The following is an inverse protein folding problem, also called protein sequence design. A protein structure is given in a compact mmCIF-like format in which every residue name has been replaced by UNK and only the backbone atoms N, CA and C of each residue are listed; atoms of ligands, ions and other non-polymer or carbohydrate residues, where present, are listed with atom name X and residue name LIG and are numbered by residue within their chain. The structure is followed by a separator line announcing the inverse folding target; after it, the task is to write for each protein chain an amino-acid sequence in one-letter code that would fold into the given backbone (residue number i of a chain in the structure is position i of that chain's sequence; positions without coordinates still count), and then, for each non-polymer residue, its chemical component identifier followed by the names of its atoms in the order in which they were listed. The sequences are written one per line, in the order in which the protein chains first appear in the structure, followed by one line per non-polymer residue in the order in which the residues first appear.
data_IF_335623904824
#
_entry.id   IF_335623904824
#
_cell.length_a   1.000
_cell.length_b   1.000
_cell.length_c   1.000
_cell.angle_alpha   90.00
_cell.angle_beta   90.00
_cell.angle_gamma   90.00
#
_symmetry.space_group_name_H-M   'P 1'
#
loop_
_entity.id
_entity.type
_entity.pdbx_description
1 polymer ?
#
# COMPACT_ATOMS: atom_id res chain seq x y z
N UNK A 1 29.79 -15.85 3.34
CA UNK A 1 28.99 -15.21 2.08
C UNK A 1 27.94 -15.71 1.93
N UNK A 2 27.34 -15.16 2.88
CA UNK A 2 25.58 -14.91 2.64
C UNK A 2 25.09 -14.71 1.34
N UNK A 3 24.48 -15.74 0.53
CA UNK A 3 24.02 -15.90 -0.56
C UNK A 3 23.11 -14.91 -0.88
N UNK A 4 23.17 -13.15 -1.54
CA UNK A 4 22.16 -12.19 -1.70
C UNK A 4 20.99 -13.02 -2.59
N UNK A 5 19.68 -13.05 -1.84
CA UNK A 5 18.91 -13.30 -2.56
C UNK A 5 18.29 -13.07 -3.59
N UNK A 6 17.33 -13.78 -4.16
CA UNK A 6 16.86 -13.58 -5.70
C UNK A 6 15.96 -13.22 -5.47
N UNK A 7 15.00 -12.65 -6.84
CA UNK A 7 13.52 -12.20 -6.96
C UNK A 7 12.89 -13.78 -7.12
N UNK A 8 13.45 -14.49 -7.53
CA UNK A 8 12.97 -16.06 -7.65
C UNK A 8 12.91 -16.49 -6.64
N UNK A 9 14.13 -16.66 -5.63
CA UNK A 9 13.50 -17.27 -4.15
C UNK A 9 12.39 -16.52 -3.34
N UNK A 10 12.67 -14.99 -3.68
CA UNK A 10 11.44 -14.60 -3.16
C UNK A 10 9.71 -15.12 -3.36
N UNK A 11 9.87 -15.38 -4.67
CA UNK A 11 8.46 -15.28 -5.51
C UNK A 11 8.48 -17.04 -4.99
N UNK A 12 9.44 -17.96 -5.22
CA UNK A 12 9.55 -19.13 -4.66
C UNK A 12 8.73 -19.32 -2.78
N UNK A 13 9.41 -18.85 -2.41
CA UNK A 13 8.87 -18.72 -0.96
C UNK A 13 7.32 -17.88 -0.36
N UNK A 14 6.98 -16.75 -1.68
CA UNK A 14 5.38 -16.13 -1.46
C UNK A 14 4.70 -17.44 -1.99
N UNK A 15 5.00 -18.36 -2.54
CA UNK A 15 4.11 -19.72 -2.78
C UNK A 15 4.00 -20.61 -1.61
N UNK A 16 5.48 -20.71 -1.22
CA UNK A 16 5.25 -21.49 0.08
C UNK A 16 4.48 -21.21 1.25
N UNK A 17 4.19 -19.72 1.10
CA UNK A 17 3.50 -19.48 2.58
C UNK A 17 2.07 -19.32 1.83
N UNK A 18 1.59 -19.25 0.99
CA UNK A 18 0.73 -19.07 0.19
C UNK A 18 0.33 -20.14 -1.09
N UNK A 19 -0.02 -20.81 -0.98
CA UNK A 19 -0.47 -22.21 -2.17
C UNK A 19 -1.62 -21.88 -2.49
N UNK A 20 -2.78 -21.09 -2.35
CA UNK A 20 -4.04 -21.02 -3.00
C UNK A 20 -3.74 -19.97 -4.04
N UNK A 21 -4.66 -20.30 -5.19
CA UNK A 21 -4.71 -19.75 -6.73
C UNK A 21 -5.08 -18.24 -6.02
N UNK A 22 -3.96 -17.38 -7.19
CA UNK A 22 -4.74 -15.85 -7.14
C UNK A 22 -5.42 -15.66 -8.28
N UNK A 23 -6.56 -15.11 -8.12
CA UNK A 23 -7.28 -14.50 -9.52
C UNK A 23 -6.47 -13.85 -10.00
N UNK A 24 -6.90 -13.73 -11.00
CA UNK A 24 -5.64 -12.95 -12.21
C UNK A 24 -5.93 -12.24 -12.57
N UNK A 25 -6.20 -10.94 -11.84
CA UNK A 25 -6.82 -9.53 -12.10
C UNK A 25 -5.91 -8.84 -11.21
N UNK A 26 -5.48 -9.87 -10.03
CA UNK A 26 -5.10 -9.46 -8.35
C UNK A 26 -3.49 -9.60 -8.56
N UNK A 27 -3.49 -10.99 -9.22
CA UNK A 27 -1.86 -11.31 -9.81
C UNK A 27 -0.68 -10.53 -9.75
N UNK A 28 -1.23 -9.62 -10.64
CA UNK A 28 0.15 -8.68 -11.09
C UNK A 28 0.37 -7.60 -9.71
N UNK A 29 -0.35 -7.06 -9.62
CA UNK A 29 -0.31 -6.32 -8.10
C UNK A 29 0.23 -6.81 -7.35
N UNK A 30 0.13 -8.00 -6.58
CA UNK A 30 0.70 -8.85 -5.51
C UNK A 30 2.09 -9.02 -6.00
N UNK A 31 2.32 -9.83 -7.67
CA UNK A 31 3.99 -9.62 -8.02
C UNK A 31 4.91 -8.83 -8.21
N UNK A 32 4.25 -7.27 -8.59
CA UNK A 32 4.63 -6.10 -8.74
C UNK A 32 5.25 -5.53 -7.02
N UNK A 33 3.98 -5.88 -6.43
CA UNK A 33 4.30 -5.75 -4.75
C UNK A 33 5.25 -5.95 -4.48
N UNK A 34 5.66 -7.72 -4.20
CA UNK A 34 6.45 -8.38 -3.94
C UNK A 34 7.52 -8.36 -4.44
N UNK A 35 8.26 -7.94 -6.09
CA UNK A 35 9.34 -7.33 -6.57
C UNK A 35 9.61 -6.17 -6.25
N UNK A 36 8.83 -5.30 -5.89
CA UNK A 36 9.57 -4.09 -5.12
C UNK A 36 9.64 -4.14 -3.80
N UNK A 37 9.03 -5.04 -2.72
CA UNK A 37 9.32 -5.19 -1.71
C UNK A 37 10.87 -6.09 -2.15
N UNK A 38 11.27 -6.78 -2.47
CA UNK A 38 11.99 -7.50 -2.70
C UNK A 38 13.70 -6.39 -2.79
N UNK A 39 13.67 -5.65 -3.89
CA UNK A 39 14.13 -5.04 -4.32
C UNK A 39 14.71 -3.91 -3.55
N UNK A 40 13.82 -3.58 -2.52
CA UNK A 40 14.03 -2.92 -1.04
C UNK A 40 14.37 -3.75 -0.46
N UNK A 41 14.47 -4.67 0.03
CA UNK A 41 14.89 -5.55 1.35
C UNK A 41 16.48 -5.56 0.89
N UNK A 42 16.88 -6.03 0.02
CA UNK A 42 18.51 -6.50 -0.51
C UNK A 42 18.89 -5.02 -0.54
N UNK A 43 18.83 -3.95 -0.76
CA UNK A 43 18.84 -2.27 -1.21
C UNK A 43 19.80 -2.01 0.68
N UNK A 44 20.83 -1.95 0.30
CA UNK A 44 21.83 -1.01 1.59
C UNK A 44 21.51 -0.44 2.51
N UNK A 45 21.10 0.83 1.54
CA UNK A 45 20.68 1.99 2.03
C UNK A 45 19.19 1.74 2.52
N UNK A 46 18.56 0.92 2.42
CA UNK A 46 16.97 1.07 3.03
C UNK A 46 16.80 0.47 3.86
N UNK A 47 15.83 1.66 4.90
CA UNK A 47 15.17 0.98 6.19
C UNK A 47 14.05 1.19 5.80
N UNK A 48 13.36 -0.25 7.17
CA UNK A 48 12.10 0.12 6.69
C UNK A 48 11.67 1.41 8.27
N UNK A 49 10.19 1.85 7.23
CA UNK A 49 9.82 2.86 8.23
C UNK A 49 8.55 2.89 8.46
N UNK A 50 7.89 3.62 9.32
CA UNK A 50 6.14 4.29 9.56
C UNK A 50 5.77 4.34 8.32
N UNK A 51 6.24 5.39 7.65
CA UNK A 51 5.93 6.40 6.47
C UNK A 51 5.67 4.66 5.20
N UNK A 52 6.70 4.10 4.90
CA UNK A 52 6.72 2.79 4.08
C UNK A 52 5.90 2.08 4.83
N UNK A 53 5.63 1.49 5.98
CA UNK A 53 4.53 0.35 6.40
C UNK A 53 3.15 1.09 5.85
N UNK A 54 3.07 2.07 5.99
CA UNK A 54 1.61 2.57 5.84
C UNK A 54 1.44 2.52 4.54
N UNK A 55 2.41 2.99 3.51
CA UNK A 55 2.33 2.76 1.95
C UNK A 55 2.13 1.23 1.01
N UNK A 56 3.32 0.21 1.98
CA UNK A 56 2.87 -1.21 2.00
C UNK A 56 1.17 -1.78 2.17
N UNK A 57 1.18 -1.60 3.50
CA UNK A 57 -0.06 -1.62 3.92
C UNK A 57 -1.41 -1.00 2.87
N UNK A 58 -1.39 0.39 2.73
CA UNK A 58 -2.47 0.94 2.29
C UNK A 58 -2.60 0.23 0.90
N UNK A 59 -1.33 0.54 0.59
CA UNK A 59 -1.11 -0.06 -1.40
C UNK A 59 -2.23 -1.67 -1.55
N UNK A 60 -1.82 -2.68 -0.73
CA UNK A 60 -2.23 -3.67 -0.95
C UNK A 60 -4.18 -3.59 -0.45
N UNK A 61 -4.15 -2.85 0.25
CA UNK A 61 -5.37 -2.98 1.12
C UNK A 61 -6.77 -2.40 -0.13
N UNK A 62 -5.82 -1.12 -0.44
CA UNK A 62 -6.57 -0.34 -1.82
C UNK A 62 -6.74 -1.20 -2.98
N UNK A 63 -5.64 -1.77 -3.44
CA UNK A 63 -5.55 -2.92 -4.86
C UNK A 63 -6.28 -4.32 -4.58
N UNK A 64 -6.15 -4.31 -3.22
CA UNK A 64 -7.17 -5.72 -3.11
C UNK A 64 -8.25 -5.76 -2.81
N UNK A 65 -9.15 -4.39 -3.11
CA UNK A 65 -10.51 -4.05 -2.64
C UNK A 65 -11.18 -5.06 -4.21
N UNK A 66 -12.29 -5.71 -3.41
CA UNK A 66 -13.55 -6.73 -4.09
C UNK A 66 -12.62 -7.86 -3.94
N UNK A 67 -11.36 -8.49 -3.88
CA UNK A 67 -10.94 -9.21 -3.93
C UNK A 67 -11.88 -10.84 -3.26
N UNK A 68 -11.85 -11.73 -3.47
CA UNK A 68 -12.56 -13.23 -3.34
C UNK A 68 -11.92 -14.04 -3.36
N UNK A 69 -11.93 -15.09 -2.39
CA UNK A 69 -12.45 -15.24 -1.39
C UNK A 69 -11.52 -14.01 -0.21
N UNK A 70 -12.52 -13.26 0.80
CA UNK A 70 -11.80 -12.19 1.46
C UNK A 70 -10.84 -12.51 2.60
N UNK A 71 -11.36 -13.53 2.80
CA UNK A 71 -10.07 -14.52 3.56
C UNK A 71 -8.91 -14.60 3.44
N UNK A 72 -8.52 -14.76 2.02
CA UNK A 72 -7.02 -15.38 1.61
C UNK A 72 -6.71 -13.67 1.48
N UNK A 73 -7.17 -12.31 1.83
CA UNK A 73 -6.45 -11.25 1.99
C UNK A 73 -5.43 -11.47 3.22
N UNK A 74 -5.63 -11.79 3.97
CA UNK A 74 -4.64 -11.81 5.26
C UNK A 74 -3.19 -12.69 4.72
N UNK A 75 -3.86 -13.85 4.10
CA UNK A 75 -2.56 -15.11 3.96
C UNK A 75 -1.87 -14.51 2.85
N UNK A 76 -2.15 -13.45 2.08
CA UNK A 76 -1.67 -13.04 1.23
C UNK A 76 -0.42 -11.96 1.48
N UNK A 77 -0.96 -11.02 2.44
CA UNK A 77 -0.15 -9.86 2.68
C UNK A 77 0.79 -10.69 4.05
N UNK A 78 0.28 -11.70 4.71
CA UNK A 78 1.40 -12.33 5.00
C UNK A 78 2.59 -13.06 4.52
N UNK A 79 1.92 -13.88 3.06
CA UNK A 79 3.15 -14.28 2.57
C UNK A 79 3.70 -13.11 1.76
N UNK A 80 3.46 -12.07 1.49
CA UNK A 80 4.26 -11.19 1.00
C UNK A 80 5.60 -10.01 1.69
N UNK A 81 4.97 -10.24 3.22
CA UNK A 81 6.07 -10.00 4.04
C UNK A 81 7.06 -10.78 4.18
N UNK A 82 6.89 -12.18 4.70
CA UNK A 82 7.20 -13.34 4.46
C UNK A 82 8.26 -13.73 3.53
N UNK A 83 7.85 -13.71 2.39
CA UNK A 83 8.57 -13.80 1.39
C UNK A 83 9.87 -13.03 0.89
N UNK A 84 9.74 -11.67 1.62
CA UNK A 84 11.26 -10.47 1.67
C UNK A 84 11.64 -10.70 3.22
N UNK A 85 11.28 -11.73 4.24
CA UNK A 85 11.99 -12.14 5.33
C UNK A 85 11.81 -11.27 6.42
N UNK A 86 10.44 -10.27 6.05
CA UNK A 86 9.77 -9.53 7.17
C UNK A 86 8.47 -10.21 8.09
N UNK A 87 8.22 -9.46 9.30
CA UNK A 87 7.40 -10.00 10.10
C UNK A 87 6.24 -9.37 9.69
N UNK A 88 5.15 -9.81 8.70
CA UNK A 88 3.82 -9.21 8.71
C UNK A 88 2.65 -8.22 9.82
N UNK A 89 3.25 -8.91 11.22
CA UNK A 89 2.29 -8.46 12.47
C UNK A 89 3.06 -6.58 12.40
N UNK A 90 4.37 -6.65 11.83
CA UNK A 90 5.23 -5.54 12.71
C UNK A 90 4.55 -4.44 11.00
N UNK A 91 4.39 -4.71 9.90
CA UNK A 91 4.01 -3.71 8.85
C UNK A 91 2.80 -3.07 9.20
N UNK A 92 1.75 -4.35 9.76
CA UNK A 92 0.22 -3.90 10.34
C UNK A 92 0.51 -2.63 11.78
N UNK A 93 0.94 -3.42 12.48
CA UNK A 93 1.49 -2.31 13.90
C UNK A 93 1.94 -1.06 13.64
N UNK A 94 2.77 -1.26 12.68
CA UNK A 94 3.61 0.30 12.81
C UNK A 94 3.01 1.65 12.07
N UNK A 95 2.19 0.66 10.27
CA UNK A 95 0.99 1.40 9.96
C UNK A 95 -0.19 1.47 10.52
N UNK A 96 -1.06 0.92 11.60
CA UNK A 96 -1.75 1.57 12.42
C UNK A 96 -1.61 2.30 13.51
N UNK A 97 -0.38 2.44 14.41
CA UNK A 97 0.03 3.05 15.42
C UNK A 97 0.17 4.31 14.73
N UNK A 98 0.76 4.45 13.35
CA UNK A 98 1.14 5.66 12.96
C UNK A 98 -0.02 6.06 12.61
N UNK A 99 -0.94 5.58 12.15
CA UNK A 99 -2.05 6.37 11.65
C UNK A 99 -3.49 6.85 12.61
N UNK A 100 -3.46 6.56 13.61
CA UNK A 100 -3.64 6.29 14.71
C UNK A 100 -2.96 7.74 15.36
N UNK A 101 -2.00 7.91 15.54
CA UNK A 101 -0.74 8.83 16.09
C UNK A 101 -1.12 10.11 15.49
N UNK A 102 -1.29 10.38 14.28
CA UNK A 102 -1.83 11.22 13.40
C UNK A 102 -3.23 11.79 13.16
N UNK A 103 -4.14 11.04 14.22
CA UNK A 103 -5.60 11.54 13.79
C UNK A 103 -5.82 12.67 14.64
N UNK A 104 -6.50 13.35 14.11
CA UNK A 104 -6.70 14.98 15.34
C UNK A 104 -5.41 15.98 14.87
N UNK A 105 -4.62 15.81 14.34
CA UNK A 105 -3.22 16.72 13.88
C UNK A 105 -3.70 17.17 12.76
N UNK A 106 -3.01 18.71 12.52
CA UNK A 106 -3.17 19.06 11.31
C UNK A 106 -1.54 19.05 10.76
N UNK A 107 -1.71 18.66 9.09
CA UNK A 107 -0.92 18.30 7.88
C UNK A 107 0.20 19.38 8.47
N UNK A 108 0.41 20.36 8.69
CA UNK A 108 1.44 21.13 9.07
C UNK A 108 1.93 20.61 10.14
N UNK A 109 1.54 20.82 11.08
CA UNK A 109 1.71 19.54 12.50
C UNK A 109 3.00 18.22 12.72
N UNK A 110 2.12 17.36 11.46
CA UNK A 110 2.75 16.59 11.13
C UNK A 110 3.92 17.02 10.52
N UNK A 111 4.05 17.33 9.23
CA UNK A 111 5.53 17.74 8.88
C UNK A 111 6.57 18.47 9.77
N UNK A 112 5.66 19.32 10.76
CA UNK A 112 6.70 20.03 11.45
C UNK A 112 7.16 19.37 12.24
N UNK A 113 6.69 18.02 12.76
CA UNK A 113 6.89 16.69 14.07
C UNK A 113 8.19 16.04 13.21
N UNK A 114 7.51 15.48 11.81
CA UNK A 114 8.50 14.65 11.10
C UNK A 114 10.13 15.41 11.03
N UNK A 115 10.11 16.34 10.93
CA UNK A 115 11.13 17.62 10.65
C UNK A 115 12.43 17.13 11.92
N UNK A 116 11.61 16.87 13.32
CA UNK A 116 12.54 16.28 14.58
C UNK A 116 11.81 15.65 15.41
N UNK A 117 11.66 14.18 14.81
CA UNK A 117 10.47 13.52 15.52
C UNK A 117 10.95 13.28 17.20
N UNK A 118 9.90 13.30 18.12
CA UNK A 118 10.04 13.11 19.62
C UNK A 118 9.10 12.17 19.78
N UNK A 119 9.20 11.87 21.29
CA UNK A 119 8.40 10.91 22.03
C UNK A 119 7.31 11.55 22.09
N UNK A 120 6.12 10.75 21.93
CA UNK A 120 4.81 11.91 21.97
C UNK A 120 4.29 10.49 22.77
N UNK A 121 3.21 11.20 24.27
CA UNK A 121 2.02 10.08 24.34
C UNK A 121 1.34 9.43 23.80
N UNK A 122 1.43 7.93 23.57
CA UNK A 122 0.59 7.30 22.52
C UNK A 122 1.30 6.41 21.55
N UNK A 123 2.99 6.80 21.10
CA UNK A 123 3.20 6.59 19.97
C UNK A 123 4.76 5.78 20.40
N UNK A 124 5.22 4.51 19.90
CA UNK A 124 5.62 3.22 20.26
C UNK A 124 7.49 4.16 20.20
N UNK A 125 8.13 4.28 20.77
CA UNK A 125 9.46 4.21 21.03
C UNK A 125 10.11 4.12 19.52
N UNK A 126 10.05 3.22 19.78
CA UNK A 126 10.89 2.32 18.26
C UNK A 126 10.19 2.91 16.86
N UNK A 127 9.05 3.54 17.31
CA UNK A 127 8.23 4.25 15.64
C UNK A 127 9.60 5.21 15.69
N UNK A 128 9.62 6.21 16.37
CA UNK A 128 10.21 7.59 16.94
C UNK A 128 11.01 7.35 16.48
N UNK A 129 11.72 6.38 16.77
CA UNK A 129 14.04 6.19 16.77
C UNK A 129 13.71 5.68 15.12
N UNK A 130 12.84 4.93 14.45
CA UNK A 130 12.71 4.46 13.07
C UNK A 130 12.82 5.79 12.42
N UNK A 131 11.85 6.67 12.37
CA UNK A 131 11.68 7.89 12.11
C UNK A 131 12.67 8.90 12.00
N UNK A 132 13.35 9.08 13.11
CA UNK A 132 15.09 9.43 13.54
C UNK A 132 16.04 9.13 12.71
N UNK A 133 15.92 7.79 12.66
CA UNK A 133 16.95 7.16 12.22
C UNK A 133 17.08 7.48 10.61
N UNK A 134 16.05 8.07 9.51
CA UNK A 134 16.07 8.10 8.37
C UNK A 134 16.20 9.53 8.24
N UNK A 135 15.61 10.38 9.35
CA UNK A 135 15.84 12.32 8.98
C UNK A 135 17.40 11.94 9.67
N UNK A 136 18.39 11.53 9.88
CA UNK A 136 19.38 11.65 10.74
C UNK A 136 20.41 11.30 9.36
N UNK A 137 20.29 10.58 8.44
CA UNK A 137 20.94 10.14 7.42
C UNK A 137 20.86 10.80 5.86
N UNK A 138 21.96 11.06 5.34
CA UNK A 138 22.27 11.63 4.41
C UNK A 138 22.09 10.74 3.36
N UNK A 139 21.67 9.73 3.23
CA UNK A 139 22.00 8.42 1.95
C UNK A 139 20.17 7.82 2.00
N UNK A 140 19.28 7.97 2.26
CA UNK A 140 17.85 8.25 2.45
C UNK A 140 17.22 7.37 1.72
N UNK A 141 17.41 5.69 1.80
CA UNK A 141 16.67 5.61 0.00
C UNK A 141 15.11 5.94 0.11
N UNK A 142 15.02 7.06 -0.89
CA UNK A 142 13.48 6.77 -1.70
C UNK A 142 13.05 5.93 -2.33
N UNK A 143 11.54 5.06 -2.16
CA UNK A 143 11.03 4.20 -2.62
C UNK A 143 9.48 5.05 -2.79
N UNK A 144 8.77 4.84 -4.15
CA UNK A 144 7.48 4.85 -4.72
C UNK A 144 6.53 4.38 -3.01
N UNK A 145 6.32 2.93 -2.93
CA UNK A 145 6.10 2.80 -1.34
C UNK A 145 5.70 3.91 -0.11
N UNK A 146 7.11 4.51 -0.07
CA UNK A 146 7.34 5.49 0.79
C UNK A 146 6.58 6.85 0.24
N UNK A 147 6.30 6.93 -0.53
CA UNK A 147 5.81 7.84 -1.67
C UNK A 147 4.09 8.00 -1.55
N UNK A 148 3.93 6.57 -1.62
CA UNK A 148 2.51 6.17 -1.87
C UNK A 148 2.34 6.46 -0.19
N UNK A 149 3.03 5.89 0.81
CA UNK A 149 2.23 5.83 2.37
C UNK A 149 2.21 7.75 2.50
N UNK A 150 3.63 8.06 2.50
CA UNK A 150 3.43 9.58 2.51
C UNK A 150 2.11 10.65 2.24
N UNK A 151 1.83 10.57 1.04
CA UNK A 151 0.52 10.52 0.09
C UNK A 151 -0.87 10.52 0.98
N UNK A 152 -0.62 9.34 1.14
CA UNK A 152 -1.98 8.29 2.13
C UNK A 152 -2.02 9.13 3.08
N UNK A 153 -0.94 9.46 4.19
CA UNK A 153 -0.79 10.21 5.07
C UNK A 153 -1.14 11.84 5.40
N UNK A 154 -0.75 12.18 4.52
CA UNK A 154 -1.38 13.84 4.17
C UNK A 154 -3.07 13.96 3.95
N UNK A 155 -3.35 12.95 2.67
CA UNK A 155 -4.60 12.92 1.96
C UNK A 155 -5.95 12.59 3.46
N UNK A 156 -5.13 11.71 4.30
CA UNK A 156 -5.91 11.34 5.53
C UNK A 156 -6.09 12.39 6.36
N UNK A 157 -5.17 13.03 6.50
CA UNK A 157 -5.58 14.77 7.00
C UNK A 157 -5.99 15.59 6.41
N UNK A 158 -5.67 15.93 5.26
CA UNK A 158 -5.89 17.27 4.36
C UNK A 158 -6.07 16.69 3.01
N UNK A 159 -7.32 15.75 2.60
CA UNK A 159 -7.54 15.62 1.14
C UNK A 159 -7.36 17.00 0.32
N UNK A 160 -7.77 17.86 0.79
CA UNK A 160 -7.82 19.33 -0.69
C UNK A 160 -6.35 19.29 -0.88
N UNK A 161 -5.51 19.55 0.53
CA UNK A 161 -3.87 19.65 -0.03
C UNK A 161 -3.21 18.52 -0.82
N UNK A 162 -3.90 17.52 -0.48
CA UNK A 162 -3.23 16.10 -0.59
C UNK A 162 -3.47 16.36 -2.22
N UNK A 163 -4.56 16.46 -3.06
CA UNK A 163 -4.95 16.50 -4.39
C UNK A 163 -4.93 17.72 -4.96
N UNK A 164 -3.52 18.97 -4.47
CA UNK A 164 -3.11 20.24 -5.07
C UNK A 164 -1.95 19.97 -5.03
N UNK A 165 -1.11 19.95 -6.39
CA UNK A 165 0.06 19.86 -6.53
C UNK A 165 1.32 20.99 -5.69
N UNK A 166 0.48 21.94 -5.87
CA UNK A 166 1.05 23.26 -5.71
C UNK A 166 1.42 22.91 -4.09
N UNK A 167 0.15 23.13 -3.06
CA UNK A 167 -0.46 23.20 -1.70
C UNK A 167 0.21 21.59 -1.19
N UNK A 168 0.57 20.32 -2.04
CA UNK A 168 1.33 19.45 -1.31
C UNK A 168 2.81 19.76 -1.43
N UNK A 169 3.40 20.34 -2.41
CA UNK A 169 4.94 20.34 -2.69
C UNK A 169 5.40 21.77 -1.50
N UNK A 170 4.30 22.48 -1.65
CA UNK A 170 4.57 23.66 -0.49
C UNK A 170 4.74 23.40 0.87
N UNK A 171 3.62 22.37 0.94
CA UNK A 171 3.68 21.81 2.61
C UNK A 171 5.11 20.74 2.82
N UNK A 172 5.58 19.62 1.78
CA UNK A 172 6.17 19.05 2.14
C UNK A 172 7.57 19.82 1.97
N UNK A 173 8.52 20.89 1.50
CA UNK A 173 9.38 21.33 1.23
C UNK A 173 10.32 21.05 2.28
N UNK A 174 9.73 21.55 3.42
CA UNK A 174 10.91 21.39 4.40
C UNK A 174 11.32 19.85 4.66
N UNK A 175 10.33 19.02 4.86
CA UNK A 175 10.92 17.46 4.81
C UNK A 175 11.43 16.87 3.44
N UNK A 176 11.17 17.33 2.44
CA UNK A 176 11.58 17.00 1.28
C UNK A 176 13.11 17.57 1.33
N UNK A 177 13.42 18.53 2.09
CA UNK A 177 14.74 19.19 1.66
C UNK A 177 15.67 18.40 2.93
N UNK A 178 14.92 17.67 3.71
CA UNK A 178 15.59 17.51 5.17
C UNK A 178 16.39 16.31 4.40
N UNK A 179 15.29 15.33 3.66
CA UNK A 179 15.31 14.00 3.39
C UNK A 179 15.84 13.45 1.99
N UNK A 180 16.36 14.98 0.95
CA UNK A 180 16.83 15.14 0.10
C UNK A 180 16.11 14.27 -1.04
N UNK A 181 14.66 14.74 -0.71
CA UNK A 181 13.27 13.44 -1.12
C UNK A 181 13.48 14.12 -2.89
N UNK A 182 13.31 13.03 -3.86
CA UNK A 182 13.21 13.37 -5.35
C UNK A 182 11.64 13.59 -5.47
N UNK A 183 11.19 15.03 -5.52
CA UNK A 183 9.60 15.71 -5.01
C UNK A 183 8.85 15.22 -6.37
N UNK A 184 9.84 15.34 -7.68
CA UNK A 184 9.52 15.16 -8.96
C UNK A 184 9.13 13.65 -9.25
N UNK A 185 9.71 13.14 -8.62
CA UNK A 185 9.40 11.30 -8.84
C UNK A 185 8.18 11.14 -7.94
N UNK A 186 8.36 11.81 -6.45
CA UNK A 186 7.31 11.58 -5.78
C UNK A 186 6.08 11.56 -6.41
N UNK A 187 5.83 12.72 -6.83
CA UNK A 187 4.43 13.40 -7.94
C UNK A 187 4.08 12.65 -8.85
N UNK A 188 4.97 11.84 -9.40
CA UNK A 188 5.62 10.97 -10.65
C UNK A 188 4.58 9.66 -10.30
N UNK A 189 4.98 9.05 -9.11
CA UNK A 189 4.74 7.89 -8.26
C UNK A 189 3.36 7.78 -7.75
N UNK A 190 2.79 8.78 -7.15
CA UNK A 190 1.87 9.42 -6.88
C UNK A 190 0.14 9.20 -7.74
N UNK A 191 0.56 10.18 -8.51
CA UNK A 191 0.03 9.96 -10.15
C UNK A 191 -0.28 9.10 -10.51
N UNK A 192 0.36 8.40 -10.59
CA UNK A 192 0.44 6.42 -11.11
C UNK A 192 -0.32 5.95 -10.21
N UNK A 193 0.01 5.86 -9.22
CA UNK A 193 -0.51 4.67 -7.98
C UNK A 193 -2.19 5.61 -7.85
N UNK A 194 -2.58 6.77 -7.93
CA UNK A 194 -4.34 7.43 -8.09
C UNK A 194 -4.47 6.79 -9.29
N UNK A 195 -3.74 6.35 -10.56
CA UNK A 195 -4.47 6.09 -11.96
C UNK A 195 -4.82 4.92 -11.95
N UNK A 196 -4.18 4.33 -11.39
CA UNK A 196 -4.07 2.71 -11.58
C UNK A 196 -5.28 2.35 -10.55
N UNK A 197 -4.90 3.03 -9.09
CA UNK A 197 -6.27 2.62 -7.96
C UNK A 197 -8.03 3.09 -9.22
N UNK A 198 -7.91 4.06 -10.33
CA UNK A 198 -8.98 4.41 -10.71
C UNK A 198 -9.37 3.65 -11.63
N UNK A 199 -8.36 2.88 -12.46
CA UNK A 199 -8.63 1.52 -13.24
C UNK A 199 -9.06 0.24 -12.61
N UNK A 200 -8.74 -0.06 -11.68
CA UNK A 200 -8.94 -1.03 -10.59
C UNK A 200 -10.44 -0.91 -10.42
N UNK A 201 -11.10 0.14 -9.42
CA UNK A 201 -12.10 0.47 -9.40
C UNK A 201 -13.07 0.19 -10.42
N UNK A 202 -12.97 1.09 -11.74
CA UNK A 202 -13.71 1.14 -13.02
C UNK A 202 -13.67 -0.52 -13.60
N UNK A 203 -12.63 -1.15 -13.59
CA UNK A 203 -12.44 -2.45 -13.80
C UNK A 203 -13.71 -3.29 -12.80
N UNK A 204 -13.68 -3.33 -11.73
CA UNK A 204 -14.33 -3.81 -10.24
C UNK A 204 -16.12 -3.52 -10.83
N UNK A 205 -16.14 -2.13 -11.43
CA UNK A 205 -17.89 -1.77 -11.19
C UNK A 205 -18.30 -2.42 -12.82
N UNK A 206 -17.21 -2.67 -13.81
CA UNK A 206 -17.93 -4.00 -14.69
C UNK A 206 -18.28 -4.53 -14.72
N UNK A 207 -17.26 -5.33 -13.71
CA UNK A 207 -17.56 -7.15 -13.55
C UNK A 207 -18.80 -7.10 -12.77
N UNK A 208 -19.16 -6.41 -11.74
CA UNK A 208 -20.16 -6.35 -10.98
C UNK A 208 -21.81 -6.27 -12.12
N UNK A 209 -21.41 -5.28 -12.54
CA UNK A 209 -22.49 -5.12 -13.75
C UNK A 209 -22.25 -6.18 -14.43
N UNK A 210 -21.61 -7.13 -14.78
CA UNK A 210 -21.14 -8.03 -15.82
C UNK A 210 -22.40 -9.29 -14.84
N UNK A 211 -21.67 -9.33 -13.64
CA UNK A 211 -22.27 -10.46 -12.97
C UNK A 211 -24.09 -10.28 -12.69
N UNK A 212 -24.34 -9.17 -12.53
CA UNK A 212 -25.90 -8.90 -12.14
C UNK A 212 -26.42 -8.75 -13.56
N UNK A 213 -25.88 -8.55 -14.41
CA UNK A 213 -26.51 -8.77 -16.16
C UNK A 213 -26.63 -10.24 -16.39
N UNK A 214 -25.55 -11.26 -15.99
CA UNK A 214 -25.55 -12.80 -16.22
C UNK A 214 -26.96 -13.69 -14.82
N UNK A 215 -26.69 -13.15 -13.75
CA UNK A 215 -27.78 -13.53 -13.10
C UNK A 215 -29.41 -12.81 -13.66
N UNK A 216 -29.63 -12.19 -14.25
CA UNK A 216 -31.11 -11.77 -14.37
C UNK A 216 -31.25 -12.26 -15.69
N UNK A 217 -30.13 -12.28 -16.73
CA UNK A 217 -30.36 -13.69 -17.68
C UNK A 217 -30.86 -15.10 -17.30
N UNK A 218 -30.06 -15.32 -16.73
CA UNK A 218 -30.35 -16.72 -15.55
C UNK A 218 -31.72 -17.26 -15.59
N UNK A 219 -32.24 -16.13 -14.78
CA UNK A 219 -33.64 -15.84 -13.86
C UNK A 219 -35.06 -15.70 -14.71
N UNK A 220 -34.13 -14.90 -15.75
CA UNK A 220 -35.38 -14.92 -17.12
C UNK A 220 -35.38 -16.29 -17.58
N UNK A 221 -34.29 -16.60 -18.19
CA UNK A 221 -34.26 -18.01 -18.78
C UNK A 221 -34.95 -19.14 -18.17
N UNK A 222 -34.60 -19.12 -16.53
CA UNK A 222 -35.90 -20.64 -15.60
C UNK A 222 -37.61 -19.93 -15.92
N UNK A 223 -37.59 -18.48 -15.44
CA UNK A 223 -38.58 -18.52 -15.62
C UNK A 223 -39.51 -18.53 -17.11
N UNK A 224 -38.87 -18.80 -18.23
CA UNK A 224 -39.72 -19.03 -19.39
C UNK A 224 -39.62 -20.29 -19.50
N UNK A 225 -38.78 -21.04 -19.37
CA UNK A 225 -38.72 -22.70 -18.98
C UNK A 225 -39.55 -22.94 -18.17
N UNK A 226 -40.13 -22.50 -16.91
CA UNK A 226 -41.25 -23.03 -16.12
C UNK A 226 -42.19 -22.37 -16.74
N UNK A 227 -42.91 -21.34 -17.89
CA UNK A 227 -43.84 -21.12 -18.60
C UNK A 227 -44.06 -21.84 -19.80
N UNK A 228 -43.25 -22.25 -20.04
CA UNK A 228 -43.39 -23.36 -21.15
C UNK A 228 -43.61 -24.61 -20.79
N UNK A 229 -43.18 -25.36 -19.45
CA UNK A 229 -43.45 -26.58 -19.31
C UNK A 229 -45.22 -26.21 -18.89
N UNK A 230 -45.84 -25.43 -18.41
CA UNK A 230 -46.82 -25.19 -17.59
C UNK A 230 -48.06 -24.94 -18.30
N UNK A 231 -48.21 -25.06 -19.72
CA UNK A 231 -48.63 -25.17 -21.37
C UNK A 231 -48.94 -26.23 -21.79
#
# INVERSE_FOLDING_TARGET
MDKIRTVSDTRRAFYHYHTRPINSIYRQVVQELMVEMHLLSVHVNFKQDPIYCVGVSESFDQFMTGYKPEEDKSSIFNALCKAVEANPDDYRYQSETFLNFIEGKSAEDLINWLLNPVSENGLDENIVNSLKSITEREDFKYSRLFGIGFYTIINKLDSEIAKDEEKLAKLIAPYAEKLKLPVEKLKKDVDLYRSNLDKINQMLIVIAETIEASKKKRINMEKTEQKEEAN
#
